data_IF_215870438884
#
_entry.id   IF_215870438884
#
_cell.length_a   1.000
_cell.length_b   1.000
_cell.length_c   1.000
_cell.angle_alpha   90.00
_cell.angle_beta   90.00
_cell.angle_gamma   90.00
#
_symmetry.space_group_name_H-M   'P 1'
#
loop_
_entity.id
_entity.type
_entity.pdbx_description
1 polymer ?
2 non-polymer ?
3 non-polymer ?
4 non-polymer ?
5 water ?
#
# COMPACT_ATOMS: atom_id res chain seq x y z
N UNK A 16 -16.42 21.32 17.18
CA UNK A 16 -16.86 20.25 18.07
C UNK A 16 -17.97 19.41 17.43
N UNK A 17 -19.06 20.06 17.08
CA UNK A 17 -20.25 19.36 16.61
C UNK A 17 -20.47 19.63 15.12
N UNK A 18 -19.94 18.71 14.31
CA UNK A 18 -20.33 18.54 12.92
C UNK A 18 -21.18 17.27 12.82
N UNK A 19 -21.82 17.08 11.67
CA UNK A 19 -22.55 15.86 11.36
C UNK A 19 -23.60 15.51 12.42
N UNK A 20 -24.12 16.52 13.11
CA UNK A 20 -25.15 16.29 14.12
C UNK A 20 -26.49 15.89 13.50
N UNK A 21 -26.63 16.00 12.18
CA UNK A 21 -27.86 15.65 11.47
C UNK A 21 -27.49 14.69 10.36
N UNK A 22 -27.43 13.39 10.71
CA UNK A 22 -27.15 12.30 9.78
C UNK A 22 -27.94 11.10 10.31
N UNK A 23 -29.24 11.09 9.99
CA UNK A 23 -30.15 10.14 10.62
C UNK A 23 -30.06 8.76 9.96
N UNK A 24 -29.85 8.70 8.64
CA UNK A 24 -29.86 7.45 7.91
C UNK A 24 -28.56 7.18 7.17
N UNK A 25 -27.45 7.77 7.62
CA UNK A 25 -26.20 7.63 6.90
C UNK A 25 -25.62 6.24 6.98
N UNK A 26 -24.77 5.94 5.97
CA UNK A 26 -23.96 4.73 5.96
C UNK A 26 -22.55 5.12 5.57
N UNK A 27 -21.57 4.56 6.29
CA UNK A 27 -20.20 5.06 6.28
C UNK A 27 -19.25 3.90 6.04
N UNK A 28 -18.30 4.09 5.12
CA UNK A 28 -17.35 3.06 4.75
C UNK A 28 -15.93 3.58 4.86
N UNK A 29 -15.00 2.67 5.10
CA UNK A 29 -13.57 2.98 5.11
C UNK A 29 -13.01 2.80 3.71
N UNK A 30 -12.19 3.73 3.27
CA UNK A 30 -11.45 3.59 2.02
C UNK A 30 -9.97 3.54 2.35
N UNK A 31 -9.30 2.46 1.94
CA UNK A 31 -7.87 2.27 2.14
C UNK A 31 -7.21 2.21 0.77
N UNK A 32 -6.35 3.18 0.47
CA UNK A 32 -5.72 3.31 -0.83
C UNK A 32 -4.23 2.99 -0.73
N UNK A 33 -3.73 2.25 -1.72
CA UNK A 33 -2.30 2.02 -1.88
C UNK A 33 -1.61 3.13 -2.66
N UNK A 34 -2.33 4.19 -3.02
CA UNK A 34 -1.79 5.25 -3.88
C UNK A 34 -2.27 6.59 -3.34
N UNK A 35 -1.35 7.38 -2.81
CA UNK A 35 -1.69 8.76 -2.47
C UNK A 35 -1.97 9.59 -3.72
N UNK A 36 -1.32 9.25 -4.83
CA UNK A 36 -1.60 9.92 -6.10
C UNK A 36 -3.07 9.76 -6.48
N UNK A 37 -3.61 8.55 -6.31
CA UNK A 37 -5.03 8.33 -6.60
C UNK A 37 -5.91 9.19 -5.71
N UNK A 38 -5.54 9.32 -4.44
CA UNK A 38 -6.28 10.20 -3.53
C UNK A 38 -6.24 11.64 -4.04
N UNK A 39 -5.04 12.09 -4.44
CA UNK A 39 -4.91 13.45 -4.96
C UNK A 39 -5.77 13.65 -6.20
N UNK A 40 -5.80 12.66 -7.10
CA UNK A 40 -6.67 12.74 -8.25
C UNK A 40 -8.13 12.73 -7.84
N UNK A 41 -8.47 11.94 -6.82
CA UNK A 41 -9.85 11.92 -6.32
C UNK A 41 -10.27 13.28 -5.79
N UNK A 42 -9.37 13.95 -5.06
CA UNK A 42 -9.68 15.27 -4.52
C UNK A 42 -9.85 16.28 -5.66
N UNK A 43 -9.00 16.20 -6.69
CA UNK A 43 -9.01 17.21 -7.74
C UNK A 43 -10.28 17.13 -8.58
N UNK A 44 -10.72 15.93 -8.94
CA UNK A 44 -11.81 15.76 -9.89
C UNK A 44 -13.08 15.21 -9.26
N UNK A 45 -13.09 14.96 -7.95
CA UNK A 45 -14.28 14.53 -7.23
C UNK A 45 -14.84 13.23 -7.80
N UNK A 46 -13.96 12.24 -7.95
CA UNK A 46 -14.32 10.93 -8.48
C UNK A 46 -13.55 9.87 -7.71
N UNK A 47 -14.07 8.66 -7.70
CA UNK A 47 -13.37 7.55 -7.08
C UNK A 47 -13.78 6.25 -7.78
N UNK A 48 -13.03 5.20 -7.48
CA UNK A 48 -13.29 3.84 -7.91
C UNK A 48 -12.69 2.92 -6.86
N UNK A 49 -13.26 1.73 -6.73
CA UNK A 49 -12.76 0.77 -5.76
C UNK A 49 -12.49 -0.56 -6.47
N UNK A 50 -12.29 -1.61 -5.69
CA UNK A 50 -12.22 -2.94 -6.24
C UNK A 50 -13.57 -3.33 -6.83
N UNK A 51 -13.63 -4.50 -7.49
CA UNK A 51 -14.92 -4.95 -8.01
C UNK A 51 -15.90 -5.24 -6.88
N UNK A 52 -15.45 -5.95 -5.85
CA UNK A 52 -16.30 -6.20 -4.70
C UNK A 52 -16.58 -4.91 -3.93
N UNK A 53 -15.60 -4.00 -3.88
CA UNK A 53 -15.83 -2.73 -3.22
C UNK A 53 -16.85 -1.86 -3.95
N UNK A 54 -16.76 -1.82 -5.28
CA UNK A 54 -17.72 -1.05 -6.07
C UNK A 54 -19.13 -1.56 -5.85
N UNK A 55 -19.33 -2.88 -5.92
CA UNK A 55 -20.66 -3.45 -5.76
C UNK A 55 -21.20 -3.21 -4.35
N UNK A 56 -20.33 -3.25 -3.35
CA UNK A 56 -20.77 -2.97 -1.98
C UNK A 56 -21.21 -1.52 -1.84
N UNK A 57 -20.39 -0.59 -2.34
CA UNK A 57 -20.74 0.82 -2.26
C UNK A 57 -21.93 1.15 -3.15
N UNK A 58 -22.03 0.48 -4.30
CA UNK A 58 -23.16 0.71 -5.20
C UNK A 58 -24.48 0.33 -4.54
N UNK A 59 -24.50 -0.84 -3.89
CA UNK A 59 -25.72 -1.28 -3.22
C UNK A 59 -26.10 -0.33 -2.09
N UNK A 60 -25.11 0.13 -1.32
CA UNK A 60 -25.40 1.05 -0.23
C UNK A 60 -25.98 2.37 -0.75
N UNK A 61 -25.39 2.91 -1.83
CA UNK A 61 -25.85 4.19 -2.35
C UNK A 61 -27.26 4.08 -2.92
N UNK A 62 -27.51 3.04 -3.72
CA UNK A 62 -28.81 2.91 -4.39
C UNK A 62 -29.91 2.49 -3.42
N UNK A 63 -29.58 1.67 -2.42
CA UNK A 63 -30.58 1.33 -1.40
C UNK A 63 -30.90 2.53 -0.50
N UNK A 64 -30.07 3.57 -0.53
CA UNK A 64 -30.38 4.77 0.24
C UNK A 64 -31.46 5.60 -0.42
N UNK A 65 -31.48 5.66 -1.75
CA UNK A 65 -32.48 6.41 -2.52
C UNK A 65 -32.57 7.86 -2.02
N UNK A 66 -31.42 8.49 -1.86
CA UNK A 66 -31.35 9.89 -1.51
C UNK A 66 -31.84 10.24 -0.12
N UNK A 67 -32.22 9.22 0.66
CA UNK A 67 -32.73 9.45 2.01
C UNK A 67 -31.63 9.78 3.02
N UNK A 68 -30.37 9.54 2.70
CA UNK A 68 -29.28 9.81 3.60
C UNK A 68 -27.93 9.83 2.91
N UNK A 69 -26.90 10.26 3.62
CA UNK A 69 -25.57 10.34 3.01
C UNK A 69 -24.78 9.05 3.10
N UNK A 70 -23.97 8.81 2.07
CA UNK A 70 -22.97 7.75 2.07
C UNK A 70 -21.62 8.43 2.21
N UNK A 71 -21.01 8.29 3.38
CA UNK A 71 -19.74 8.93 3.67
C UNK A 71 -18.60 7.93 3.50
N UNK A 72 -17.45 8.44 3.05
CA UNK A 72 -16.26 7.65 2.79
C UNK A 72 -15.11 8.21 3.61
N UNK A 73 -14.54 7.37 4.48
CA UNK A 73 -13.41 7.77 5.33
C UNK A 73 -12.12 7.27 4.67
N UNK A 74 -11.32 8.21 4.18
CA UNK A 74 -10.15 7.89 3.38
C UNK A 74 -8.90 7.81 4.24
N UNK A 75 -8.07 6.81 3.97
CA UNK A 75 -6.77 6.67 4.61
C UNK A 75 -5.82 5.94 3.67
N UNK A 76 -4.60 6.46 3.55
CA UNK A 76 -3.56 5.82 2.76
C UNK A 76 -2.92 4.71 3.58
N UNK A 77 -2.78 3.53 2.97
CA UNK A 77 -2.18 2.39 3.67
C UNK A 77 -0.77 2.71 4.12
N UNK A 78 -0.46 2.42 5.38
CA UNK A 78 0.85 2.63 5.95
C UNK A 78 1.16 4.07 6.34
N UNK A 79 0.23 5.00 6.15
CA UNK A 79 0.47 6.40 6.46
C UNK A 79 0.33 6.71 7.94
N UNK A 80 -0.33 5.87 8.72
CA UNK A 80 -0.52 6.13 10.14
C UNK A 80 -1.57 7.18 10.44
N UNK A 81 -2.33 7.62 9.45
CA UNK A 81 -3.39 8.59 9.69
C UNK A 81 -4.46 8.45 8.62
N UNK A 82 -5.63 9.01 8.92
CA UNK A 82 -6.66 9.23 7.91
C UNK A 82 -6.41 10.59 7.25
N UNK A 83 -6.87 10.72 6.01
CA UNK A 83 -6.57 11.90 5.22
C UNK A 83 -7.78 12.70 4.77
N UNK A 84 -9.00 12.28 5.09
CA UNK A 84 -10.13 13.13 4.80
C UNK A 84 -11.44 12.36 4.75
N UNK A 85 -12.49 13.10 4.38
CA UNK A 85 -13.85 12.60 4.32
C UNK A 85 -14.49 13.09 3.02
N UNK A 86 -15.19 12.19 2.33
CA UNK A 86 -15.93 12.56 1.14
C UNK A 86 -17.29 11.88 1.18
N UNK A 87 -18.25 12.43 0.45
CA UNK A 87 -19.58 11.85 0.33
C UNK A 87 -19.75 11.27 -1.07
N UNK A 88 -20.24 10.03 -1.12
CA UNK A 88 -20.61 9.43 -2.41
C UNK A 88 -21.78 10.19 -3.01
N UNK A 89 -21.62 10.66 -4.24
CA UNK A 89 -22.61 11.51 -4.90
C UNK A 89 -23.15 10.90 -6.19
N UNK A 90 -22.92 9.62 -6.41
CA UNK A 90 -23.35 8.98 -7.66
C UNK A 90 -23.31 7.48 -7.51
N UNK A 91 -24.14 6.80 -8.31
CA UNK A 91 -24.04 5.35 -8.42
C UNK A 91 -22.80 4.99 -9.23
N UNK A 92 -22.47 3.70 -9.23
CA UNK A 92 -21.24 3.26 -9.88
C UNK A 92 -21.48 3.06 -11.36
N UNK A 93 -20.64 3.69 -12.18
CA UNK A 93 -20.60 3.44 -13.62
C UNK A 93 -19.47 2.45 -13.88
N UNK A 94 -19.82 1.26 -14.38
CA UNK A 94 -18.88 0.16 -14.50
C UNK A 94 -18.17 0.12 -15.85
N UNK A 95 -18.55 0.98 -16.79
CA UNK A 95 -17.95 0.99 -18.13
C UNK A 95 -17.42 2.40 -18.40
N UNK A 96 -16.17 2.63 -18.02
CA UNK A 96 -15.54 3.94 -18.15
C UNK A 96 -14.14 3.76 -18.74
N UNK A 97 -13.50 4.88 -19.05
CA UNK A 97 -12.17 4.84 -19.63
C UNK A 97 -11.17 4.20 -18.69
N UNK A 98 -10.35 3.31 -19.22
CA UNK A 98 -9.41 2.58 -18.39
C UNK A 98 -8.12 3.38 -18.17
N UNK A 99 -7.30 2.88 -17.26
CA UNK A 99 -5.98 3.43 -17.04
C UNK A 99 -5.94 4.84 -16.50
N UNK A 100 -7.03 5.32 -15.90
CA UNK A 100 -7.05 6.68 -15.38
C UNK A 100 -6.40 6.80 -14.01
N UNK A 101 -6.20 5.68 -13.31
CA UNK A 101 -5.65 5.70 -11.97
C UNK A 101 -4.20 5.27 -11.98
N UNK A 102 -3.65 5.01 -10.78
CA UNK A 102 -2.27 4.60 -10.66
C UNK A 102 -2.01 3.29 -11.39
N UNK A 103 -2.89 2.32 -11.23
CA UNK A 103 -2.80 1.04 -11.90
C UNK A 103 -4.02 0.81 -12.77
N UNK A 104 -3.87 -0.05 -13.78
CA UNK A 104 -4.99 -0.43 -14.62
C UNK A 104 -6.00 -1.31 -13.89
N UNK A 105 -5.70 -1.72 -12.65
CA UNK A 105 -6.56 -2.66 -11.95
C UNK A 105 -7.93 -2.07 -11.62
N UNK A 106 -8.07 -0.75 -11.65
CA UNK A 106 -9.28 -0.09 -11.17
C UNK A 106 -10.20 0.19 -12.35
N UNK A 107 -11.35 -0.50 -12.38
CA UNK A 107 -12.34 -0.38 -13.43
C UNK A 107 -13.63 0.20 -12.85
N UNK A 108 -14.13 1.25 -13.48
CA UNK A 108 -15.36 1.89 -13.04
C UNK A 108 -15.10 3.30 -12.53
N UNK A 109 -16.19 3.94 -12.09
CA UNK A 109 -16.12 5.31 -11.61
C UNK A 109 -17.42 5.67 -10.92
N UNK A 110 -17.31 6.49 -9.86
CA UNK A 110 -18.48 7.15 -9.29
C UNK A 110 -18.04 8.50 -8.73
N UNK A 111 -18.99 9.43 -8.70
CA UNK A 111 -18.70 10.78 -8.22
C UNK A 111 -18.65 10.80 -6.69
N UNK A 112 -17.80 11.70 -6.18
CA UNK A 112 -17.75 11.99 -4.76
C UNK A 112 -17.73 13.51 -4.59
N UNK A 113 -17.97 13.95 -3.36
CA UNK A 113 -17.78 15.35 -2.97
C UNK A 113 -16.94 15.34 -1.70
N UNK A 114 -15.72 15.82 -1.79
CA UNK A 114 -14.85 15.86 -0.63
C UNK A 114 -15.30 16.95 0.33
N UNK A 115 -15.45 16.59 1.60
CA UNK A 115 -15.89 17.53 2.62
C UNK A 115 -14.72 18.00 3.48
N UNK A 116 -13.84 17.08 3.87
CA UNK A 116 -12.64 17.41 4.62
C UNK A 116 -11.44 16.78 3.92
N UNK A 117 -10.36 17.56 3.81
CA UNK A 117 -9.08 17.08 3.35
C UNK A 117 -8.06 17.49 4.41
N UNK A 118 -7.75 16.58 5.33
CA UNK A 118 -6.83 16.87 6.41
C UNK A 118 -6.31 15.56 7.00
N UNK A 119 -5.07 15.60 7.48
CA UNK A 119 -4.44 14.42 8.09
C UNK A 119 -4.80 14.36 9.57
N UNK A 120 -5.33 13.23 10.01
CA UNK A 120 -5.75 13.01 11.40
C UNK A 120 -5.05 11.77 11.91
N UNK A 121 -4.15 11.90 12.90
CA UNK A 121 -3.37 10.74 13.35
C UNK A 121 -4.26 9.60 13.85
N UNK A 122 -3.78 8.37 13.61
CA UNK A 122 -4.53 7.19 14.04
C UNK A 122 -4.68 7.13 15.55
N UNK A 123 -3.80 7.81 16.29
CA UNK A 123 -3.93 7.85 17.74
C UNK A 123 -5.25 8.48 18.15
N UNK A 124 -5.75 9.43 17.36
CA UNK A 124 -7.02 10.08 17.67
C UNK A 124 -8.21 9.17 17.46
N UNK A 125 -8.03 8.04 16.76
CA UNK A 125 -9.14 7.18 16.39
C UNK A 125 -9.00 5.73 16.82
N UNK A 126 -7.83 5.31 17.32
CA UNK A 126 -7.60 3.88 17.52
C UNK A 126 -8.50 3.29 18.60
N UNK A 127 -8.97 4.10 19.54
CA UNK A 127 -9.81 3.59 20.62
C UNK A 127 -11.27 3.40 20.21
N UNK A 128 -11.63 3.76 18.98
CA UNK A 128 -12.96 3.48 18.45
C UNK A 128 -12.93 2.11 17.80
N UNK A 129 -13.80 1.22 18.25
CA UNK A 129 -13.81 -0.17 17.81
C UNK A 129 -15.10 -0.51 17.11
N UNK A 130 -15.02 -1.43 16.15
CA UNK A 130 -16.13 -1.79 15.27
C UNK A 130 -16.69 -3.14 15.72
N UNK A 131 -17.91 -3.13 16.25
CA UNK A 131 -18.53 -4.36 16.72
C UNK A 131 -18.86 -5.33 15.58
N UNK A 132 -18.86 -4.85 14.34
CA UNK A 132 -19.07 -5.71 13.18
C UNK A 132 -17.77 -6.25 12.60
N UNK A 133 -16.63 -5.84 13.15
CA UNK A 133 -15.33 -6.33 12.70
C UNK A 133 -14.57 -6.94 13.87
N UNK A 134 -15.20 -7.90 14.57
CA UNK A 134 -14.58 -8.60 15.69
C UNK A 134 -14.06 -7.62 16.75
N UNK A 135 -14.73 -6.48 16.90
CA UNK A 135 -14.34 -5.44 17.85
C UNK A 135 -12.91 -4.94 17.60
N UNK A 136 -12.49 -4.96 16.34
CA UNK A 136 -11.17 -4.44 16.03
C UNK A 136 -11.22 -2.92 15.94
N UNK A 137 -10.13 -2.24 16.26
CA UNK A 137 -10.11 -0.78 16.15
C UNK A 137 -10.40 -0.33 14.72
N UNK A 138 -11.07 0.82 14.62
CA UNK A 138 -11.44 1.34 13.31
C UNK A 138 -10.21 1.62 12.47
N UNK A 139 -9.07 1.90 13.11
CA UNK A 139 -7.83 2.16 12.41
C UNK A 139 -7.19 0.90 11.84
N UNK A 140 -7.77 -0.27 12.10
CA UNK A 140 -7.27 -1.53 11.57
C UNK A 140 -8.22 -2.15 10.55
N UNK A 141 -8.99 -1.31 9.85
CA UNK A 141 -9.97 -1.79 8.89
C UNK A 141 -9.36 -1.95 7.51
N UNK A 142 -10.01 -2.78 6.70
CA UNK A 142 -9.61 -2.97 5.32
C UNK A 142 -10.43 -2.07 4.40
N UNK A 143 -10.07 -2.10 3.12
CA UNK A 143 -10.77 -1.30 2.12
C UNK A 143 -12.23 -1.70 2.05
N UNK A 144 -13.12 -0.70 2.07
CA UNK A 144 -14.58 -0.81 1.97
C UNK A 144 -15.23 -1.44 3.21
N UNK A 145 -14.51 -1.54 4.32
CA UNK A 145 -15.13 -1.95 5.57
C UNK A 145 -16.20 -0.95 5.98
N UNK A 146 -17.41 -1.44 6.22
CA UNK A 146 -18.48 -0.55 6.68
C UNK A 146 -18.37 -0.34 8.18
N UNK A 147 -18.69 0.87 8.60
CA UNK A 147 -18.59 1.29 9.99
C UNK A 147 -20.00 1.42 10.55
N UNK A 148 -20.30 0.84 11.71
CA UNK A 148 -21.59 1.10 12.36
C UNK A 148 -21.79 2.60 12.56
N UNK A 149 -23.03 3.05 12.38
CA UNK A 149 -23.28 4.48 12.26
C UNK A 149 -22.90 5.23 13.53
N UNK A 150 -23.13 4.63 14.70
CA UNK A 150 -22.78 5.33 15.94
C UNK A 150 -21.27 5.47 16.10
N UNK A 151 -20.49 4.48 15.64
CA UNK A 151 -19.04 4.60 15.65
C UNK A 151 -18.55 5.55 14.56
N UNK A 152 -19.25 5.58 13.43
CA UNK A 152 -18.86 6.48 12.36
C UNK A 152 -19.08 7.93 12.73
N UNK A 153 -20.16 8.22 13.47
CA UNK A 153 -20.40 9.58 13.93
C UNK A 153 -19.25 10.07 14.81
N UNK A 154 -18.69 9.18 15.64
CA UNK A 154 -17.54 9.55 16.45
C UNK A 154 -16.33 9.88 15.58
N UNK A 155 -16.03 9.01 14.61
CA UNK A 155 -14.88 9.23 13.74
C UNK A 155 -15.07 10.50 12.92
N UNK A 156 -16.26 10.67 12.34
CA UNK A 156 -16.53 11.87 11.54
C UNK A 156 -16.37 13.13 12.37
N UNK A 157 -16.85 13.10 13.62
CA UNK A 157 -16.73 14.27 14.49
C UNK A 157 -15.27 14.57 14.81
N UNK A 158 -14.49 13.54 15.13
CA UNK A 158 -13.08 13.74 15.48
C UNK A 158 -12.30 14.32 14.30
N UNK A 159 -12.54 13.77 13.10
CA UNK A 159 -11.85 14.27 11.92
C UNK A 159 -12.20 15.73 11.67
N UNK A 160 -13.50 16.04 11.70
CA UNK A 160 -13.97 17.40 11.42
C UNK A 160 -13.37 18.42 12.40
N UNK A 161 -13.13 18.01 13.65
CA UNK A 161 -12.72 18.93 14.69
C UNK A 161 -11.25 18.82 15.07
N UNK A 162 -10.49 17.94 14.41
CA UNK A 162 -9.06 17.85 14.69
C UNK A 162 -8.34 19.08 14.12
N UNK A 163 -7.38 19.60 14.90
CA UNK A 163 -6.60 20.77 14.50
C UNK A 163 -5.15 20.57 14.93
N UNK A 164 -4.24 21.10 14.11
CA UNK A 164 -2.80 20.91 14.26
C UNK A 164 -2.30 21.15 15.68
N UNK B 15 16.63 -27.34 -19.23
CA UNK B 15 17.70 -27.02 -18.30
C UNK B 15 17.95 -25.51 -18.23
N UNK B 16 17.87 -24.94 -17.03
CA UNK B 16 18.20 -23.54 -16.77
C UNK B 16 19.00 -23.49 -15.47
N UNK B 17 20.33 -23.44 -15.58
CA UNK B 17 21.21 -23.49 -14.42
C UNK B 17 21.96 -22.18 -14.19
N UNK B 18 21.41 -21.07 -14.66
CA UNK B 18 22.08 -19.79 -14.48
C UNK B 18 22.26 -19.48 -13.00
N UNK B 19 21.20 -19.65 -12.21
CA UNK B 19 21.22 -19.17 -10.84
C UNK B 19 21.89 -20.13 -9.88
N UNK B 20 21.90 -21.44 -10.19
CA UNK B 20 22.59 -22.40 -9.34
C UNK B 20 24.10 -22.21 -9.35
N UNK B 21 24.63 -21.31 -10.19
CA UNK B 21 26.06 -21.24 -10.42
C UNK B 21 26.75 -20.32 -9.42
N UNK B 22 26.35 -19.05 -9.37
CA UNK B 22 27.15 -18.04 -8.69
C UNK B 22 27.15 -18.25 -7.18
N UNK B 23 28.24 -17.80 -6.54
CA UNK B 23 28.48 -18.06 -5.13
C UNK B 23 28.51 -16.78 -4.28
N UNK B 24 28.32 -15.61 -4.89
CA UNK B 24 28.38 -14.36 -4.15
C UNK B 24 27.11 -13.55 -4.39
N UNK B 25 26.78 -12.69 -3.43
CA UNK B 25 25.59 -11.87 -3.51
C UNK B 25 24.76 -11.91 -2.24
N UNK B 26 23.94 -10.89 -2.03
CA UNK B 26 23.05 -10.82 -0.89
C UNK B 26 21.70 -10.30 -1.34
N UNK B 27 20.63 -10.89 -0.81
CA UNK B 27 19.28 -10.69 -1.32
C UNK B 27 18.37 -10.28 -0.17
N UNK B 28 17.53 -9.27 -0.42
CA UNK B 28 16.65 -8.73 0.59
C UNK B 28 15.23 -8.60 0.04
N UNK B 29 14.25 -8.87 0.89
CA UNK B 29 12.85 -8.59 0.58
C UNK B 29 12.61 -7.10 0.83
N UNK B 30 11.93 -6.45 -0.11
CA UNK B 30 11.47 -5.08 0.08
C UNK B 30 9.95 -5.12 0.16
N UNK B 31 9.42 -4.71 1.31
CA UNK B 31 7.98 -4.61 1.52
C UNK B 31 7.62 -3.13 1.59
N UNK B 32 6.76 -2.69 0.67
CA UNK B 32 6.36 -1.29 0.57
C UNK B 32 4.85 -1.19 0.70
N UNK B 33 4.39 -0.11 1.32
CA UNK B 33 2.97 0.15 1.49
C UNK B 33 2.34 0.89 0.31
N UNK B 34 3.16 1.41 -0.61
CA UNK B 34 2.69 2.40 -1.58
C UNK B 34 3.02 1.93 -2.99
N UNK B 35 1.98 1.84 -3.83
CA UNK B 35 2.21 1.67 -5.26
C UNK B 35 2.88 2.90 -5.86
N UNK B 36 2.65 4.07 -5.27
CA UNK B 36 3.31 5.29 -5.73
C UNK B 36 4.83 5.15 -5.61
N UNK B 37 5.32 4.63 -4.48
CA UNK B 37 6.75 4.43 -4.30
C UNK B 37 7.32 3.51 -5.38
N UNK B 38 6.61 2.42 -5.67
CA UNK B 38 7.07 1.46 -6.68
C UNK B 38 7.14 2.14 -8.04
N UNK B 39 6.11 2.90 -8.40
CA UNK B 39 6.11 3.59 -9.68
C UNK B 39 7.27 4.58 -9.79
N UNK B 40 7.49 5.36 -8.73
CA UNK B 40 8.61 6.29 -8.71
C UNK B 40 9.94 5.55 -8.79
N UNK B 41 10.03 4.39 -8.14
CA UNK B 41 11.28 3.64 -8.15
C UNK B 41 11.59 3.10 -9.54
N UNK B 42 10.57 2.62 -10.25
CA UNK B 42 10.78 2.13 -11.61
C UNK B 42 11.12 3.28 -12.54
N UNK B 43 10.47 4.43 -12.34
CA UNK B 43 10.64 5.54 -13.27
C UNK B 43 12.02 6.19 -13.15
N UNK B 44 12.55 6.30 -11.93
CA UNK B 44 13.78 7.04 -11.68
C UNK B 44 14.93 6.18 -11.18
N UNK B 45 14.73 4.87 -11.02
CA UNK B 45 15.79 3.95 -10.60
C UNK B 45 16.39 4.36 -9.26
N UNK B 46 15.51 4.62 -8.28
CA UNK B 46 15.91 5.00 -6.93
C UNK B 46 14.99 4.30 -5.93
N UNK B 47 15.47 4.18 -4.70
CA UNK B 47 14.63 3.62 -3.64
C UNK B 47 15.04 4.25 -2.32
N UNK B 48 14.13 4.14 -1.35
CA UNK B 48 14.40 4.55 0.02
C UNK B 48 13.59 3.65 0.95
N UNK B 49 14.22 3.24 2.04
CA UNK B 49 13.57 2.42 3.05
C UNK B 49 13.42 3.26 4.33
N UNK B 50 13.02 2.61 5.41
CA UNK B 50 13.07 3.27 6.70
C UNK B 50 14.52 3.50 7.09
N UNK B 51 14.72 4.24 8.18
CA UNK B 51 16.07 4.48 8.67
C UNK B 51 16.77 3.17 8.98
N UNK B 52 16.09 2.28 9.71
CA UNK B 52 16.65 0.97 10.00
C UNK B 52 16.90 0.18 8.74
N UNK B 53 15.96 0.24 7.79
CA UNK B 53 16.13 -0.49 6.54
C UNK B 53 17.28 0.04 5.71
N UNK B 54 17.41 1.37 5.62
CA UNK B 54 18.50 1.96 4.86
C UNK B 54 19.85 1.57 5.45
N UNK B 55 19.98 1.62 6.78
CA UNK B 55 21.23 1.20 7.42
C UNK B 55 21.57 -0.24 7.06
N UNK B 56 20.58 -1.13 7.14
CA UNK B 56 20.82 -2.54 6.83
C UNK B 56 21.25 -2.72 5.38
N UNK B 57 20.53 -2.09 4.45
CA UNK B 57 20.89 -2.21 3.05
C UNK B 57 22.23 -1.55 2.76
N UNK B 58 22.52 -0.45 3.45
CA UNK B 58 23.79 0.25 3.23
C UNK B 58 24.97 -0.62 3.62
N UNK B 59 24.90 -1.27 4.78
CA UNK B 59 25.99 -2.11 5.23
C UNK B 59 26.24 -3.27 4.27
N UNK B 60 25.16 -3.89 3.78
CA UNK B 60 25.29 -5.00 2.84
C UNK B 60 25.96 -4.53 1.55
N UNK B 61 25.55 -3.37 1.03
CA UNK B 61 26.14 -2.87 -0.21
C UNK B 61 27.61 -2.50 -0.01
N UNK B 62 27.93 -1.87 1.13
CA UNK B 62 29.31 -1.49 1.40
C UNK B 62 30.21 -2.72 1.59
N UNK B 63 29.72 -3.73 2.31
CA UNK B 63 30.52 -4.91 2.58
C UNK B 63 30.70 -5.80 1.34
N UNK B 64 29.86 -5.63 0.32
CA UNK B 64 30.02 -6.45 -0.88
C UNK B 64 31.24 -6.02 -1.69
N UNK B 65 31.48 -4.71 -1.78
CA UNK B 65 32.61 -4.13 -2.49
C UNK B 65 32.77 -4.74 -3.89
N UNK B 66 31.70 -4.68 -4.65
CA UNK B 66 31.71 -5.08 -6.04
C UNK B 66 32.01 -6.55 -6.30
N UNK B 67 31.99 -7.37 -5.26
CA UNK B 67 32.24 -8.79 -5.42
C UNK B 67 31.01 -9.56 -5.90
N UNK B 68 29.85 -8.92 -5.91
CA UNK B 68 28.62 -9.55 -6.32
C UNK B 68 27.45 -8.61 -6.11
N UNK B 69 26.27 -9.00 -6.57
CA UNK B 69 25.13 -8.08 -6.54
C UNK B 69 24.40 -8.10 -5.21
N UNK B 70 23.69 -7.01 -4.96
CA UNK B 70 22.71 -6.92 -3.89
C UNK B 70 21.35 -6.80 -4.56
N UNK B 71 20.55 -7.86 -4.47
CA UNK B 71 19.25 -7.93 -5.12
C UNK B 71 18.15 -7.52 -4.16
N UNK B 72 17.13 -6.87 -4.69
CA UNK B 72 15.96 -6.45 -3.92
C UNK B 72 14.72 -7.07 -4.55
N UNK B 73 13.99 -7.85 -3.75
CA UNK B 73 12.76 -8.49 -4.20
C UNK B 73 11.59 -7.68 -3.64
N UNK B 74 10.89 -6.99 -4.54
CA UNK B 74 9.87 -6.02 -4.14
C UNK B 74 8.50 -6.67 -4.01
N UNK B 75 7.76 -6.26 -2.97
CA UNK B 75 6.41 -6.72 -2.75
C UNK B 75 5.62 -5.65 -2.02
N UNK B 76 4.46 -5.29 -2.55
CA UNK B 76 3.58 -4.34 -1.88
C UNK B 76 2.78 -5.09 -0.82
N UNK B 77 2.73 -4.54 0.39
CA UNK B 77 2.02 -5.17 1.49
C UNK B 77 0.57 -5.42 1.12
N UNK B 78 0.10 -6.64 1.38
CA UNK B 78 -1.27 -7.02 1.15
C UNK B 78 -1.63 -7.37 -0.28
N UNK B 79 -0.73 -7.17 -1.24
CA UNK B 79 -1.03 -7.43 -2.64
C UNK B 79 -1.08 -8.91 -2.99
N UNK B 80 -0.51 -9.77 -2.14
CA UNK B 80 -0.50 -11.18 -2.42
C UNK B 80 0.46 -11.62 -3.50
N UNK B 81 1.38 -10.75 -3.93
CA UNK B 81 2.32 -11.10 -4.98
C UNK B 81 3.53 -10.18 -4.90
N UNK B 82 4.64 -10.67 -5.46
CA UNK B 82 5.82 -9.86 -5.69
C UNK B 82 5.68 -9.15 -7.04
N UNK B 83 6.27 -7.96 -7.13
CA UNK B 83 6.08 -7.13 -8.33
C UNK B 83 7.36 -6.85 -9.10
N UNK B 84 8.51 -7.33 -8.66
CA UNK B 84 9.70 -7.18 -9.47
C UNK B 84 10.98 -7.40 -8.70
N UNK B 85 12.08 -7.26 -9.44
CA UNK B 85 13.44 -7.45 -8.94
C UNK B 85 14.27 -6.25 -9.36
N UNK B 86 15.08 -5.73 -8.43
CA UNK B 86 16.00 -4.64 -8.72
C UNK B 86 17.34 -4.94 -8.05
N UNK B 87 18.38 -4.29 -8.57
CA UNK B 87 19.73 -4.42 -8.02
C UNK B 87 20.14 -3.12 -7.38
N UNK B 88 20.68 -3.20 -6.17
CA UNK B 88 21.22 -2.03 -5.49
C UNK B 88 22.48 -1.57 -6.21
N UNK B 89 22.50 -0.30 -6.62
CA UNK B 89 23.61 0.21 -7.42
C UNK B 89 24.27 1.44 -6.81
N UNK B 90 24.05 1.71 -5.52
CA UNK B 90 24.71 2.82 -4.86
C UNK B 90 24.62 2.61 -3.35
N UNK B 91 25.44 3.36 -2.62
CA UNK B 91 25.28 3.43 -1.19
C UNK B 91 24.12 4.37 -0.85
N UNK B 92 23.78 4.42 0.43
CA UNK B 92 22.63 5.19 0.88
C UNK B 92 23.09 6.62 1.16
N UNK B 93 22.53 7.58 0.42
CA UNK B 93 22.68 9.01 0.71
C UNK B 93 21.55 9.37 1.66
N UNK B 94 21.88 9.67 2.92
CA UNK B 94 20.90 9.85 3.96
C UNK B 94 20.32 11.26 4.03
N UNK B 95 20.89 12.22 3.30
CA UNK B 95 20.42 13.60 3.31
C UNK B 95 20.15 14.07 1.89
N UNK B 96 18.92 13.84 1.42
CA UNK B 96 18.42 14.39 0.16
C UNK B 96 17.07 15.06 0.40
N UNK B 97 16.37 15.41 -0.68
CA UNK B 97 15.10 16.13 -0.54
C UNK B 97 14.03 15.23 0.09
N UNK B 98 13.37 15.76 1.11
CA UNK B 98 12.30 15.03 1.77
C UNK B 98 10.99 15.20 0.99
N UNK B 99 9.95 14.50 1.46
CA UNK B 99 8.66 14.53 0.80
C UNK B 99 8.64 13.81 -0.53
N UNK B 100 9.66 13.03 -0.86
CA UNK B 100 9.69 12.33 -2.14
C UNK B 100 8.78 11.12 -2.12
N UNK B 101 8.70 10.42 -0.98
CA UNK B 101 8.12 9.10 -0.94
C UNK B 101 6.76 9.09 -0.24
N UNK B 102 6.21 7.87 -0.09
CA UNK B 102 4.98 7.68 0.67
C UNK B 102 5.05 8.43 2.00
N UNK B 103 5.99 8.06 2.85
CA UNK B 103 6.17 8.73 4.13
C UNK B 103 6.92 10.03 3.88
N UNK B 104 6.26 11.16 4.09
CA UNK B 104 6.86 12.46 3.76
C UNK B 104 8.10 12.76 4.59
N UNK B 105 8.29 12.04 5.71
CA UNK B 105 9.47 12.23 6.54
C UNK B 105 10.72 11.59 5.96
N UNK B 106 10.57 10.69 4.98
CA UNK B 106 11.71 9.94 4.46
C UNK B 106 12.66 10.85 3.70
N UNK B 107 13.79 11.16 4.30
CA UNK B 107 14.93 11.73 3.60
C UNK B 107 15.99 10.63 3.48
N UNK B 108 16.39 10.34 2.27
CA UNK B 108 17.30 9.23 1.99
C UNK B 108 17.01 8.70 0.60
N UNK B 109 18.07 8.20 -0.04
CA UNK B 109 17.97 7.75 -1.41
C UNK B 109 19.18 6.89 -1.75
N UNK B 110 18.95 5.80 -2.48
CA UNK B 110 20.04 5.07 -3.12
C UNK B 110 19.57 4.60 -4.49
N UNK B 111 20.54 4.45 -5.39
CA UNK B 111 20.23 4.06 -6.76
C UNK B 111 19.95 2.56 -6.85
N UNK B 112 19.01 2.20 -7.72
CA UNK B 112 18.73 0.82 -8.04
C UNK B 112 18.71 0.68 -9.56
N UNK B 113 18.66 -0.57 -10.01
CA UNK B 113 18.50 -0.90 -11.42
C UNK B 113 17.47 -2.01 -11.51
N UNK B 114 16.26 -1.68 -11.93
CA UNK B 114 15.20 -2.67 -11.96
C UNK B 114 15.48 -3.73 -13.02
N UNK B 115 15.48 -4.99 -12.61
CA UNK B 115 15.79 -6.12 -13.47
C UNK B 115 14.52 -6.75 -14.02
N UNK B 116 13.59 -7.12 -13.14
CA UNK B 116 12.30 -7.68 -13.49
C UNK B 116 11.22 -6.70 -13.08
N UNK B 117 10.23 -6.51 -13.94
CA UNK B 117 8.97 -5.86 -13.56
C UNK B 117 7.87 -6.84 -13.97
N UNK B 118 7.48 -7.71 -13.05
CA UNK B 118 6.50 -8.75 -13.34
C UNK B 118 5.83 -9.16 -12.04
N UNK B 119 4.51 -9.30 -12.08
CA UNK B 119 3.76 -9.77 -10.93
C UNK B 119 3.87 -11.28 -10.82
N UNK B 120 4.24 -11.76 -9.63
CA UNK B 120 4.42 -13.17 -9.37
C UNK B 120 3.62 -13.55 -8.14
N UNK B 121 2.59 -14.40 -8.26
CA UNK B 121 1.74 -14.71 -7.11
C UNK B 121 2.53 -15.28 -5.94
N UNK B 122 2.03 -15.04 -4.74
CA UNK B 122 2.68 -15.57 -3.53
C UNK B 122 2.64 -17.08 -3.50
N UNK B 123 1.64 -17.69 -4.17
CA UNK B 123 1.50 -19.15 -4.13
C UNK B 123 2.67 -19.84 -4.83
N UNK B 124 3.16 -19.24 -5.91
CA UNK B 124 4.32 -19.78 -6.61
C UNK B 124 5.59 -19.73 -5.76
N UNK B 125 5.55 -19.07 -4.60
CA UNK B 125 6.73 -18.88 -3.77
C UNK B 125 6.55 -19.27 -2.32
N UNK B 126 5.31 -19.54 -1.86
CA UNK B 126 5.10 -19.77 -0.44
C UNK B 126 5.77 -21.03 0.06
N UNK B 127 6.08 -21.99 -0.82
CA UNK B 127 6.76 -23.20 -0.40
C UNK B 127 8.28 -23.07 -0.43
N UNK B 128 8.78 -21.85 -0.31
CA UNK B 128 10.18 -21.58 -0.02
C UNK B 128 10.24 -20.90 1.34
N UNK B 129 11.07 -21.43 2.23
CA UNK B 129 11.08 -20.99 3.62
C UNK B 129 12.47 -20.55 4.03
N UNK B 130 12.53 -19.55 4.91
CA UNK B 130 13.77 -18.89 5.30
C UNK B 130 14.19 -19.39 6.68
N UNK B 131 15.29 -20.17 6.73
CA UNK B 131 15.76 -20.71 8.00
C UNK B 131 16.21 -19.64 8.97
N UNK B 132 16.57 -18.45 8.48
CA UNK B 132 16.98 -17.36 9.35
C UNK B 132 15.80 -16.54 9.86
N UNK B 133 14.59 -16.84 9.42
CA UNK B 133 13.38 -16.20 9.92
C UNK B 133 12.38 -17.27 10.36
N UNK B 134 12.83 -18.14 11.27
CA UNK B 134 11.98 -19.14 11.92
C UNK B 134 11.30 -20.04 10.89
N UNK B 135 12.00 -20.29 9.77
CA UNK B 135 11.48 -21.10 8.68
C UNK B 135 10.07 -20.67 8.29
N UNK B 136 9.84 -19.35 8.31
CA UNK B 136 8.57 -18.86 7.80
C UNK B 136 8.67 -18.72 6.28
N UNK B 137 7.55 -18.87 5.57
CA UNK B 137 7.58 -18.70 4.12
C UNK B 137 8.14 -17.34 3.74
N UNK B 138 8.89 -17.31 2.64
CA UNK B 138 9.50 -16.06 2.18
C UNK B 138 8.43 -15.04 1.84
N UNK B 139 7.22 -15.48 1.53
CA UNK B 139 6.10 -14.60 1.28
C UNK B 139 5.54 -13.98 2.56
N UNK B 140 6.13 -14.28 3.72
CA UNK B 140 5.68 -13.74 5.00
C UNK B 140 6.72 -12.85 5.66
N UNK B 141 7.65 -12.31 4.88
CA UNK B 141 8.74 -11.53 5.44
C UNK B 141 8.36 -10.06 5.61
N UNK B 142 9.12 -9.37 6.46
CA UNK B 142 8.98 -7.93 6.63
C UNK B 142 10.03 -7.22 5.79
N UNK B 143 9.91 -5.89 5.75
CA UNK B 143 10.78 -5.07 4.91
C UNK B 143 12.24 -5.27 5.27
N UNK B 144 13.08 -5.46 4.25
CA UNK B 144 14.53 -5.64 4.36
C UNK B 144 14.91 -6.92 5.12
N UNK B 145 14.01 -7.91 5.16
CA UNK B 145 14.39 -9.24 5.61
C UNK B 145 15.38 -9.84 4.61
N UNK B 146 16.52 -10.30 5.11
CA UNK B 146 17.50 -10.89 4.20
C UNK B 146 17.15 -12.34 3.91
N UNK B 147 17.44 -12.76 2.69
CA UNK B 147 17.14 -14.11 2.21
C UNK B 147 18.46 -14.86 2.08
N UNK B 148 18.59 -16.06 2.66
CA UNK B 148 19.80 -16.86 2.45
C UNK B 148 20.00 -17.15 0.97
N UNK B 149 21.26 -17.09 0.54
CA UNK B 149 21.58 -17.14 -0.88
C UNK B 149 21.02 -18.38 -1.56
N UNK B 150 21.13 -19.54 -0.90
CA UNK B 150 20.64 -20.77 -1.52
C UNK B 150 19.12 -20.77 -1.66
N UNK B 151 18.42 -20.07 -0.77
CA UNK B 151 16.97 -19.90 -0.94
C UNK B 151 16.65 -18.80 -1.94
N UNK B 152 17.52 -17.78 -2.03
CA UNK B 152 17.31 -16.71 -3.00
C UNK B 152 17.50 -17.22 -4.43
N UNK B 153 18.42 -18.16 -4.62
CA UNK B 153 18.58 -18.81 -5.92
C UNK B 153 17.25 -19.37 -6.40
N UNK B 154 16.54 -20.07 -5.51
CA UNK B 154 15.27 -20.67 -5.89
C UNK B 154 14.21 -19.61 -6.16
N UNK B 155 14.19 -18.53 -5.37
CA UNK B 155 13.21 -17.47 -5.58
C UNK B 155 13.43 -16.80 -6.93
N UNK B 156 14.70 -16.54 -7.28
CA UNK B 156 14.99 -15.88 -8.54
C UNK B 156 14.62 -16.77 -9.73
N UNK B 157 14.88 -18.08 -9.61
CA UNK B 157 14.55 -19.00 -10.70
C UNK B 157 13.05 -19.03 -10.95
N UNK B 158 12.25 -19.02 -9.89
CA UNK B 158 10.80 -19.07 -10.05
C UNK B 158 10.29 -17.75 -10.63
N UNK B 159 10.80 -16.63 -10.12
CA UNK B 159 10.40 -15.33 -10.64
C UNK B 159 10.78 -15.20 -12.11
N UNK B 160 11.96 -15.71 -12.47
CA UNK B 160 12.43 -15.59 -13.85
C UNK B 160 11.60 -16.44 -14.80
N UNK B 161 11.03 -17.54 -14.33
CA UNK B 161 10.35 -18.50 -15.19
C UNK B 161 8.83 -18.40 -15.13
N UNK B 162 8.28 -17.44 -14.39
CA UNK B 162 6.83 -17.32 -14.31
C UNK B 162 6.27 -16.67 -15.57
N UNK B 163 5.06 -17.11 -15.94
CA UNK B 163 4.38 -16.57 -17.11
C UNK B 163 2.96 -16.11 -16.74
#
# INVERSE_FOLDING_TARGET
MGSSYHHHHHHSSGENLYFQHMKHGRVFIIKSYSEDDIHRSIKYNIWCSTEHGNKRLDAAYRSMNGKGPVYLLFSVNGSGHFCGVAEMKSAVDYNTCAGVWSQDKWKGRFDVRWIFVKDVPNSQLRHIRLENNENKPVTNSRDTQEVPLEKAKQVLKIIASYKHTTS
MGSSYHHHHHHSSGENLYFQHMKHGRVFIIKSYSEDDIHRSIKYNIWCSTEHGNKRLDAAYRSMNGKGPVYLLFSVNGSGHFCGVAEMKSAVDYNTCAGVWSQDKWKGRFDVRWIFVKDVPNSQLRHIRLENNENKPVTNSRDTQEVPLEKAKQVLKIIASYKHTTS
#
